data_IF_686364194412
#
_entry.id   IF_686364194412
#
_cell.length_a   1.000
_cell.length_b   1.000
_cell.length_c   1.000
_cell.angle_alpha   90.00
_cell.angle_beta   90.00
_cell.angle_gamma   90.00
#
_symmetry.space_group_name_H-M   'P 1'
#
loop_
_entity.id
_entity.type
_entity.pdbx_description
1 polymer ?
#
# COMPACT_ATOMS: atom_id res chain seq x y z
N UNK A 1 38.70 58.51 24.43
CA UNK A 1 39.20 57.61 24.31
C UNK A 1 38.64 56.34 25.01
N UNK A 2 37.76 55.57 24.67
CA UNK A 2 36.89 54.51 25.53
C UNK A 2 37.10 53.22 24.84
N UNK A 3 38.25 52.13 25.79
CA UNK A 3 38.64 50.99 25.28
C UNK A 3 37.64 50.15 26.13
N UNK A 4 36.90 49.51 24.98
CA UNK A 4 35.59 48.06 25.27
C UNK A 4 36.52 47.26 24.92
N UNK A 5 36.55 45.99 25.68
CA UNK A 5 37.23 44.40 25.67
C UNK A 5 36.52 43.76 24.56
N UNK A 6 36.89 43.10 23.33
CA UNK A 6 36.39 42.01 23.01
C UNK A 6 36.67 40.29 23.90
N UNK A 7 35.29 39.94 23.99
CA UNK A 7 35.46 38.95 25.04
C UNK A 7 34.73 37.66 23.86
N UNK A 8 36.07 36.57 23.43
CA UNK A 8 35.71 35.84 22.44
C UNK A 8 34.48 34.77 23.04
N UNK A 9 33.84 34.11 21.84
CA UNK A 9 32.92 33.02 21.68
C UNK A 9 33.99 32.18 21.81
N UNK A 10 34.10 31.11 23.26
CA UNK A 10 34.46 29.63 22.88
C UNK A 10 33.69 28.70 21.84
N UNK A 11 34.06 28.36 20.70
CA UNK A 11 33.43 27.49 19.30
C UNK A 11 34.04 26.42 20.07
N UNK A 12 33.02 25.61 20.89
CA UNK A 12 33.36 24.25 20.93
C UNK A 12 33.95 23.04 19.19
N UNK A 13 34.49 22.81 19.22
CA UNK A 13 35.03 21.73 18.52
C UNK A 13 33.85 20.24 18.63
N UNK A 14 32.90 20.32 18.01
CA UNK A 14 31.84 19.09 18.10
C UNK A 14 32.58 18.33 16.71
N UNK A 15 33.77 17.14 16.74
CA UNK A 15 33.65 16.23 15.60
C UNK A 15 32.56 15.19 15.68
N UNK A 16 32.16 14.88 14.62
CA UNK A 16 30.98 14.19 14.23
C UNK A 16 31.46 12.31 14.45
N UNK A 17 30.57 11.67 15.08
CA UNK A 17 30.81 10.22 15.37
C UNK A 17 31.41 9.48 13.64
N UNK A 18 32.09 9.22 13.94
CA UNK A 18 32.69 7.88 12.94
C UNK A 18 32.18 7.07 13.04
N UNK A 19 30.90 7.12 11.85
CA UNK A 19 30.50 5.44 11.65
C UNK A 19 31.38 4.54 10.97
N UNK A 20 31.76 3.16 11.16
CA UNK A 20 32.74 2.37 10.32
C UNK A 20 31.03 1.83 9.49
N UNK A 21 31.13 2.24 8.40
CA UNK A 21 30.35 1.07 7.39
C UNK A 21 30.98 -0.49 7.31
N UNK A 22 30.02 -1.30 7.82
CA UNK A 22 30.48 -2.18 7.80
C UNK A 22 30.19 -2.61 6.14
N UNK A 23 31.19 -3.03 5.49
CA UNK A 23 30.74 -3.29 3.76
C UNK A 23 30.11 -4.55 3.22
N UNK A 24 29.12 -3.64 2.56
CA UNK A 24 28.07 -4.72 1.85
C UNK A 24 28.69 -4.98 0.84
N UNK A 25 28.58 -6.52 0.48
CA UNK A 25 29.22 -6.83 -0.98
C UNK A 25 27.95 -7.06 -1.52
N UNK A 26 27.91 -6.64 -2.89
CA UNK A 26 26.67 -6.90 -3.72
C UNK A 26 27.42 -7.61 -4.81
N UNK A 27 27.71 -9.38 -4.57
CA UNK A 27 27.44 -10.22 -5.64
C UNK A 27 27.47 -11.29 -5.39
N UNK A 28 26.33 -12.24 -4.61
CA UNK A 28 26.70 -13.69 -4.90
C UNK A 28 26.60 -13.92 -6.06
N UNK A 29 27.55 -14.26 -6.86
CA UNK A 29 27.22 -15.03 -8.29
C UNK A 29 26.17 -16.15 -8.64
N UNK A 30 25.03 -15.68 -9.31
CA UNK A 30 24.33 -16.78 -8.85
C UNK A 30 24.79 -18.12 -10.34
N UNK A 31 24.98 -19.33 -9.82
CA UNK A 31 25.44 -20.28 -11.05
C UNK A 31 23.93 -20.60 -11.31
N UNK A 32 24.33 -20.36 -12.69
CA UNK A 32 23.29 -21.08 -13.52
C UNK A 32 22.46 -22.07 -13.37
N UNK A 33 21.94 -22.81 -12.99
CA UNK A 33 21.72 -23.86 -12.75
C UNK A 33 20.99 -24.42 -14.25
N UNK A 34 21.02 -25.38 -15.10
CA UNK A 34 20.73 -25.31 -16.20
C UNK A 34 19.38 -26.34 -16.25
N UNK A 35 18.13 -25.29 -16.36
CA UNK A 35 16.77 -26.12 -16.36
C UNK A 35 16.83 -26.73 -17.60
N UNK A 36 16.68 -28.63 -17.10
CA UNK A 36 16.38 -29.07 -18.36
C UNK A 36 14.76 -28.91 -19.12
N UNK A 37 14.47 -28.75 -19.93
CA UNK A 37 13.29 -27.83 -21.07
C UNK A 37 12.57 -29.55 -21.09
N UNK A 38 11.08 -30.05 -20.57
CA UNK A 38 10.55 -30.77 -20.74
C UNK A 38 9.79 -31.19 -21.86
N UNK A 39 10.21 -31.77 -23.04
CA UNK A 39 9.55 -31.46 -24.58
C UNK A 39 7.81 -31.86 -23.99
N UNK A 40 6.95 -31.03 -24.65
CA UNK A 40 5.67 -31.52 -24.78
C UNK A 40 5.36 -32.63 -25.38
N UNK A 41 4.72 -33.65 -25.01
CA UNK A 41 4.52 -34.84 -25.84
C UNK A 41 2.32 -34.85 -26.19
N UNK A 42 2.56 -34.92 -27.20
CA UNK A 42 1.20 -34.33 -28.35
C UNK A 42 -0.09 -35.68 -28.40
N UNK A 43 -1.26 -35.34 -28.62
CA UNK A 43 -2.23 -35.53 -29.09
C UNK A 43 -3.16 -36.06 -28.35
N UNK A 44 -4.57 -36.04 -28.51
CA UNK A 44 -5.44 -36.03 -29.39
C UNK A 44 -6.19 -35.08 -29.31
N UNK A 45 -7.06 -34.74 -30.49
CA UNK A 45 -7.84 -33.94 -30.54
C UNK A 45 -9.37 -34.34 -31.00
N UNK A 46 -10.29 -33.61 -30.30
CA UNK A 46 -11.97 -34.20 -30.80
C UNK A 46 -12.84 -33.04 -30.75
N UNK A 47 -13.60 -32.30 -31.83
CA UNK A 47 -15.02 -32.43 -31.78
C UNK A 47 -15.59 -31.16 -31.12
N UNK A 48 -15.81 -29.68 -31.82
CA UNK A 48 -16.85 -28.60 -31.52
C UNK A 48 -18.40 -29.55 -31.08
N UNK A 49 -18.63 -28.09 -29.90
CA UNK A 49 -19.94 -28.49 -29.64
C UNK A 49 -20.28 -26.78 -29.17
N UNK A 50 -20.87 -25.82 -29.13
CA UNK A 50 -21.05 -24.50 -28.90
C UNK A 50 -22.24 -24.22 -27.76
N UNK A 51 -22.03 -23.63 -26.99
CA UNK A 51 -23.08 -23.57 -26.36
C UNK A 51 -23.56 -21.91 -26.33
N UNK A 52 -24.60 -22.08 -26.88
CA UNK A 52 -25.84 -20.43 -26.66
C UNK A 52 -25.29 -19.06 -25.84
N UNK A 53 -25.15 -18.41 -26.56
CA UNK A 53 -25.30 -16.87 -26.44
C UNK A 53 -26.16 -16.57 -25.28
N UNK A 54 -26.00 -16.38 -23.65
CA UNK A 54 -26.96 -15.71 -22.71
C UNK A 54 -26.47 -14.26 -22.61
N UNK A 55 -27.18 -13.57 -22.89
CA UNK A 55 -26.99 -11.74 -22.46
C UNK A 55 -26.99 -11.76 -21.35
N UNK A 56 -26.22 -11.36 -20.51
CA UNK A 56 -25.93 -11.03 -19.01
C UNK A 56 -26.69 -9.52 -19.16
N UNK A 57 -27.35 -9.31 -18.73
CA UNK A 57 -27.61 -7.98 -18.39
C UNK A 57 -27.50 -7.46 -17.13
N UNK A 58 -26.15 -6.82 -16.77
CA UNK A 58 -25.58 -6.64 -15.36
C UNK A 58 -27.04 -5.79 -14.35
N UNK A 59 -27.54 -6.06 -13.32
CA UNK A 59 -28.06 -5.83 -12.15
C UNK A 59 -27.30 -5.44 -11.49
N UNK A 60 -27.05 -4.15 -11.43
CA UNK A 60 -26.33 -3.21 -10.31
C UNK A 60 -26.72 -3.33 -8.62
N UNK A 61 -26.43 -4.41 -8.22
CA UNK A 61 -26.47 -5.34 -6.77
C UNK A 61 -25.38 -4.42 -6.24
N UNK A 62 -25.90 -3.48 -5.32
CA UNK A 62 -25.24 -2.44 -4.47
C UNK A 62 -24.81 -3.59 -2.94
N UNK A 63 -24.09 -4.57 -3.13
CA UNK A 63 -23.39 -5.18 -1.85
C UNK A 63 -22.87 -4.37 -1.26
N UNK A 64 -23.66 -4.46 0.47
CA UNK A 64 -22.98 -3.65 1.97
C UNK A 64 -21.69 -4.69 2.09
N UNK A 65 -20.50 -4.17 2.46
CA UNK A 65 -19.73 -4.91 2.49
C UNK A 65 -19.18 -4.22 4.28
N UNK A 66 -19.46 -4.87 5.22
CA UNK A 66 -19.36 -4.28 6.30
C UNK A 66 -17.59 -5.12 6.80
N UNK A 67 -16.74 -4.38 6.53
CA UNK A 67 -15.37 -5.41 6.91
C UNK A 67 -15.78 -5.32 8.88
N UNK A 68 -14.99 -6.88 8.96
CA UNK A 68 -14.52 -6.78 10.48
C UNK A 68 -12.83 -7.49 10.17
N UNK A 69 -12.15 -6.56 11.48
CA UNK A 69 -10.73 -7.57 11.25
C UNK A 69 -11.21 -8.35 11.98
N UNK A 70 -10.19 -9.43 11.69
CA UNK A 70 -10.55 -10.90 12.19
C UNK A 70 -9.30 -10.34 13.23
N UNK A 71 -9.91 -10.52 14.63
CA UNK A 71 -8.91 -10.49 15.91
C UNK A 71 -9.69 -9.49 16.53
N UNK A 72 -8.57 -9.14 17.82
CA UNK A 72 -8.48 -8.04 18.60
C UNK A 72 -8.06 -6.58 18.52
N UNK A 73 -8.02 -5.72 18.47
CA UNK A 73 -7.23 -4.64 18.20
C UNK A 73 -5.60 -4.60 19.15
N UNK A 74 -5.87 -5.15 19.94
CA UNK A 74 -4.75 -5.39 20.94
C UNK A 74 -3.66 -6.36 20.64
N UNK A 75 -3.86 -7.18 19.52
CA UNK A 75 -2.89 -8.07 19.28
C UNK A 75 -2.58 -8.42 17.54
N UNK A 76 -2.04 -7.12 17.14
CA UNK A 76 -1.40 -6.63 15.78
C UNK A 76 -0.94 -7.58 15.13
N UNK A 77 0.03 -8.08 16.01
CA UNK A 77 1.37 -8.66 15.36
C UNK A 77 1.12 -9.86 14.72
N UNK A 78 0.21 -10.34 15.57
CA UNK A 78 -0.15 -12.09 14.67
C UNK A 78 -1.29 -11.85 13.31
N UNK A 79 -1.86 -10.72 13.11
CA UNK A 79 -2.17 -10.21 11.94
C UNK A 79 -2.47 -9.59 10.87
N UNK A 80 -0.82 -9.29 10.65
CA UNK A 80 -0.64 -8.84 9.09
C UNK A 80 -0.60 -10.00 8.21
N UNK A 81 -0.77 -9.83 7.00
CA UNK A 81 -1.24 -10.23 5.71
C UNK A 81 0.36 -9.96 4.83
N UNK A 82 0.40 -10.99 4.39
CA UNK A 82 0.54 -10.57 2.75
C UNK A 82 -0.11 -9.98 1.65
N UNK A 83 0.29 -8.59 1.28
CA UNK A 83 -0.68 -7.83 0.41
C UNK A 83 -1.04 -8.45 -0.97
N UNK A 84 -1.78 -9.16 -1.32
CA UNK A 84 -2.54 -10.06 -2.76
C UNK A 84 -3.53 -9.42 -3.05
N UNK A 85 -3.96 -9.21 -4.41
CA UNK A 85 -4.79 -8.78 -5.39
C UNK A 85 -6.19 -9.49 -4.98
N UNK A 86 -7.42 -8.53 -4.46
CA UNK A 86 -8.55 -9.02 -4.42
C UNK A 86 -8.92 -9.52 -2.63
N UNK A 87 -7.87 -8.96 -2.20
CA UNK A 87 -8.17 -8.85 -0.81
C UNK A 87 -8.04 -7.42 -0.20
N UNK A 88 -8.64 -6.68 0.84
CA UNK A 88 -9.52 -5.73 1.37
C UNK A 88 -8.23 -5.55 2.55
N UNK A 89 -7.43 -4.05 2.74
CA UNK A 89 -6.81 -3.82 3.68
C UNK A 89 -6.87 -2.52 4.52
N UNK A 90 -6.35 -2.68 5.95
CA UNK A 90 -5.87 -1.50 6.72
C UNK A 90 -4.16 -1.24 6.15
N UNK A 91 -3.78 -0.37 5.83
CA UNK A 91 -1.84 -0.29 5.46
C UNK A 91 -1.99 0.66 7.24
N UNK A 92 -0.77 0.19 7.73
CA UNK A 92 -0.38 0.54 9.00
C UNK A 92 0.82 0.75 9.15
N UNK A 93 1.49 2.23 9.64
CA UNK A 93 2.85 2.49 10.07
C UNK A 93 3.12 1.40 11.30
N UNK A 94 3.97 1.03 10.49
CA UNK A 94 4.60 -0.06 11.95
C UNK A 94 5.09 0.20 13.03
N UNK A 95 5.70 1.88 12.92
CA UNK A 95 6.05 2.16 14.67
C UNK A 95 4.75 2.67 15.66
N UNK A 96 3.58 3.54 15.09
CA UNK A 96 2.86 3.85 15.83
C UNK A 96 1.24 3.37 15.55
N UNK A 97 1.39 2.22 14.83
CA UNK A 97 0.48 1.64 14.21
C UNK A 97 -0.70 2.14 13.72
N UNK A 98 -0.78 3.68 12.98
CA UNK A 98 -1.17 4.54 12.68
C UNK A 98 -1.49 4.27 11.42
N UNK A 99 -2.83 4.16 10.95
CA UNK A 99 -3.50 3.53 9.34
C UNK A 99 -3.10 4.78 8.39
N UNK A 100 -2.98 5.12 7.08
CA UNK A 100 -3.52 5.30 5.95
C UNK A 100 -4.57 5.53 5.52
N UNK A 101 -5.17 6.82 5.67
CA UNK A 101 -6.77 7.30 5.68
C UNK A 101 -6.83 7.99 4.19
N UNK A 102 -8.14 8.11 3.93
CA UNK A 102 -8.49 8.78 2.49
C UNK A 102 -9.76 9.57 3.06
N UNK A 103 -9.33 10.79 4.01
CA UNK A 103 -10.07 11.65 4.38
C UNK A 103 -10.75 13.01 3.12
N UNK A 104 -11.46 13.81 3.51
CA UNK A 104 -11.92 15.23 2.73
C UNK A 104 -10.59 15.84 2.74
N UNK A 105 -9.69 15.44 3.67
CA UNK A 105 -8.34 16.48 3.29
C UNK A 105 -7.17 15.91 2.46
N UNK A 106 -8.00 14.53 2.28
CA UNK A 106 -6.91 13.83 1.20
C UNK A 106 -6.67 12.79 1.97
N UNK A 107 -5.01 12.24 1.61
CA UNK A 107 -4.59 11.01 2.58
C UNK A 107 -4.08 11.77 3.61
N UNK A 108 -4.01 11.44 5.21
CA UNK A 108 -3.67 11.16 6.04
C UNK A 108 -3.10 10.27 6.73
N UNK A 109 -2.05 9.87 7.86
CA UNK A 109 -2.31 9.03 8.69
C UNK A 109 -2.85 9.67 10.25
N UNK A 110 -3.80 8.53 10.51
CA UNK A 110 -4.80 8.72 11.66
C UNK A 110 -4.53 7.03 12.57
N UNK A 111 -4.73 7.41 13.61
CA UNK A 111 -5.06 6.18 14.52
C UNK A 111 -6.27 5.53 13.99
N UNK A 112 -6.00 4.28 14.10
CA UNK A 112 -7.68 2.99 13.51
C UNK A 112 -8.87 3.13 13.87
N UNK A 113 -8.76 4.02 15.41
CA UNK A 113 -9.70 3.82 16.01
C UNK A 113 -10.60 5.46 15.75
N UNK A 114 -10.40 6.37 15.23
CA UNK A 114 -10.27 7.71 15.04
C UNK A 114 -10.96 7.70 13.63
N UNK A 115 -10.69 6.76 13.00
CA UNK A 115 -11.59 6.75 11.82
C UNK A 115 -12.40 6.29 11.39
N UNK A 116 -13.35 6.66 10.46
CA UNK A 116 -14.53 5.91 9.96
C UNK A 116 -13.75 4.91 9.35
N UNK A 117 -14.81 3.50 10.02
CA UNK A 117 -13.77 2.04 9.00
C UNK A 117 -13.67 2.42 7.42
N UNK A 118 -14.37 3.04 6.59
CA UNK A 118 -14.54 2.96 5.09
C UNK A 118 -13.39 3.76 4.49
N UNK A 119 -13.22 5.19 5.52
CA UNK A 119 -11.79 5.90 5.28
C UNK A 119 -10.31 5.57 5.47
N UNK A 120 -10.20 4.21 5.43
CA UNK A 120 -9.32 3.03 5.87
C UNK A 120 -9.00 1.71 5.23
N UNK A 121 -10.12 1.48 4.80
CA UNK A 121 -10.13 0.48 3.72
C UNK A 121 -9.45 0.84 2.46
N UNK A 122 -8.59 -0.73 1.95
CA UNK A 122 -8.17 -0.41 0.46
C UNK A 122 -7.94 -1.69 0.48
N UNK A 123 -9.22 -1.72 -0.60
CA UNK A 123 -8.93 -2.85 -2.01
C UNK A 123 -7.93 -2.67 -2.76
N UNK A 124 -6.96 -3.85 -2.69
CA UNK A 124 -5.79 -4.28 -3.23
C UNK A 124 -5.57 -4.71 -4.75
N UNK A 125 -5.54 -4.19 -5.69
CA UNK A 125 -5.46 -4.29 -7.27
C UNK A 125 -4.62 -4.79 -7.94
N UNK A 126 -4.14 -5.41 -8.61
CA UNK A 126 -3.13 -5.21 -9.30
C UNK A 126 -3.50 -5.14 -11.64
N UNK A 127 -2.31 -4.73 -12.05
CA UNK A 127 -2.62 -4.37 -13.00
C UNK A 127 -0.53 -3.70 -13.89
N UNK A 128 -0.93 -4.55 -14.90
CA UNK A 128 0.97 -4.28 -15.07
C UNK A 128 2.08 -4.91 -14.28
N UNK A 129 1.84 -5.40 -13.26
CA UNK A 129 2.76 -6.23 -12.49
C UNK A 129 2.72 -5.07 -11.19
N UNK A 130 1.70 -3.99 -11.76
CA UNK A 130 2.19 -2.73 -9.93
C UNK A 130 0.78 -3.38 -9.28
N UNK A 131 0.53 -3.03 -8.53
CA UNK A 131 -0.02 -3.24 -7.05
C UNK A 131 -1.16 -1.44 -7.17
N UNK A 132 -2.33 -1.53 -6.98
CA UNK A 132 -2.59 -0.32 -6.93
C UNK A 132 -4.14 -0.42 -5.80
N UNK A 133 -4.17 0.47 -4.98
CA UNK A 133 -4.86 0.69 -3.55
C UNK A 133 -5.98 1.88 -3.43
N UNK A 134 -7.17 0.87 -4.03
CA UNK A 134 -8.73 1.82 -3.88
C UNK A 134 -9.57 1.25 -2.76
N UNK A 135 -10.16 2.82 -1.94
CA UNK A 135 -10.94 3.09 -1.15
C UNK A 135 -12.20 2.47 -1.75
N UNK A 136 -12.91 1.70 -1.48
CA UNK A 136 -13.90 1.22 -2.25
C UNK A 136 -14.63 1.92 -1.80
N UNK A 137 -15.08 2.65 -0.68
CA UNK A 137 -16.45 3.82 -0.04
C UNK A 137 -16.37 4.94 -1.09
N UNK A 138 -14.84 5.45 -1.18
CA UNK A 138 -14.99 6.76 -2.08
C UNK A 138 -14.47 6.19 -3.55
N UNK A 139 -14.41 5.18 -4.11
CA UNK A 139 -14.33 4.60 -5.55
C UNK A 139 -13.02 5.64 -5.98
N UNK A 140 -12.19 5.54 -5.18
CA UNK A 140 -10.72 6.24 -5.29
C UNK A 140 -9.44 5.39 -5.17
N UNK A 141 -8.38 5.69 -6.26
CA UNK A 141 -7.12 4.60 -5.81
C UNK A 141 -6.37 5.90 -5.08
N UNK A 142 -5.26 5.56 -4.37
CA UNK A 142 -4.26 6.59 -3.98
C UNK A 142 -3.10 6.20 -4.66
N UNK A 143 -2.14 7.39 -4.68
CA UNK A 143 -1.35 7.73 -5.41
C UNK A 143 -0.61 8.84 -5.41
N UNK A 144 0.83 9.06 -5.91
CA UNK A 144 1.12 10.63 -5.82
C UNK A 144 0.44 11.37 -7.09
N UNK A 145 1.01 12.89 -6.14
CA UNK A 145 0.67 14.09 -6.68
C UNK A 145 1.21 14.39 -8.06
N UNK A 146 1.71 13.93 -8.40
CA UNK A 146 2.70 14.30 -9.78
C UNK A 146 3.74 14.60 -10.05
N UNK A 147 4.95 14.53 -10.78
CA UNK A 147 6.36 14.59 -10.74
C UNK A 147 6.47 16.21 -10.36
N UNK A 148 8.19 16.00 -9.32
CA UNK A 148 8.30 17.07 -9.23
C UNK A 148 7.49 17.96 -7.68
N UNK A 149 6.73 17.06 -7.18
CA UNK A 149 6.01 16.98 -6.05
C UNK A 149 6.71 16.30 -5.35
N UNK A 150 6.36 15.76 -3.73
CA UNK A 150 6.73 14.87 -2.84
C UNK A 150 5.17 14.25 -2.10
N UNK A 151 4.12 14.71 -2.18
CA UNK A 151 2.85 14.68 -1.79
C UNK A 151 1.86 13.31 -2.30
N UNK A 152 1.38 13.29 -1.43
CA UNK A 152 0.50 11.43 -2.06
C UNK A 152 -1.48 12.50 -2.23
N UNK A 153 -2.12 11.79 -3.22
CA UNK A 153 -3.54 12.13 -3.34
C UNK A 153 -4.36 11.07 -3.21
N UNK A 154 -5.49 11.20 -2.93
CA UNK A 154 -6.84 9.94 -3.56
C UNK A 154 -7.79 10.37 -4.09
N UNK A 155 -7.80 11.14 -5.68
CA UNK A 155 -8.49 11.37 -6.48
C UNK A 155 -9.02 10.81 -7.41
N UNK A 156 -7.84 9.63 -7.91
CA UNK A 156 -8.09 8.99 -9.51
C UNK A 156 -9.29 7.98 -9.25
N UNK A 157 -9.86 7.79 -10.63
CA UNK A 157 -11.18 6.57 -10.66
C UNK A 157 -10.18 5.41 -11.52
N UNK A 158 -9.07 5.58 -11.74
CA UNK A 158 -8.90 5.02 -12.88
C UNK A 158 -7.03 4.35 -11.87
N UNK A 159 -6.99 3.21 -11.83
CA UNK A 159 -5.51 2.95 -11.91
C UNK A 159 -4.45 3.49 -12.71
N UNK A 160 -3.14 3.80 -12.69
CA UNK A 160 -2.57 4.89 -13.43
C UNK A 160 -1.17 5.19 -13.59
N UNK A 161 -0.30 5.21 -14.05
CA UNK A 161 1.52 5.31 -13.41
C UNK A 161 1.20 5.82 -12.28
N UNK A 162 0.46 6.86 -11.52
CA UNK A 162 0.46 8.12 -10.51
C UNK A 162 0.12 6.45 -9.33
N UNK A 163 -1.08 6.10 -9.55
CA UNK A 163 -1.88 5.42 -8.98
C UNK A 163 -0.90 3.85 -8.57
N UNK A 164 -0.04 3.19 -9.38
CA UNK A 164 1.06 2.31 -8.96
C UNK A 164 2.02 2.30 -7.71
N UNK A 165 1.50 1.05 -7.40
CA UNK A 165 2.61 0.67 -6.01
C UNK A 165 3.83 -0.42 -6.60
N UNK A 166 4.55 -0.43 -5.57
CA UNK A 166 5.50 -1.15 -5.62
C UNK A 166 5.30 -1.68 -3.94
N UNK A 167 5.32 -2.86 -3.61
CA UNK A 167 5.21 -3.66 -2.32
C UNK A 167 6.28 -4.22 -2.30
N UNK A 168 7.53 -4.31 -1.04
CA UNK A 168 8.49 -4.83 -0.88
C UNK A 168 8.47 -5.26 0.39
N UNK A 169 9.11 -6.92 0.72
CA UNK A 169 9.33 -7.37 2.09
C UNK A 169 10.25 -6.66 2.36
N UNK A 170 10.48 -5.89 3.79
CA UNK A 170 11.42 -4.94 4.89
C UNK A 170 12.22 -6.54 5.20
N UNK A 171 13.48 -6.60 5.36
CA UNK A 171 14.27 -7.73 6.01
C UNK A 171 13.70 -7.83 7.72
N UNK A 172 13.83 -6.19 7.80
CA UNK A 172 13.37 -6.23 9.93
C UNK A 172 11.89 -6.05 9.88
N UNK A 173 11.13 -6.90 9.08
CA UNK A 173 9.75 -7.16 9.54
C UNK A 173 8.88 -5.98 8.47
N UNK A 174 7.08 -5.70 8.33
CA UNK A 174 6.80 -5.26 7.46
C UNK A 174 6.98 -4.98 5.82
N UNK A 175 6.89 -3.72 5.19
CA UNK A 175 7.10 -3.91 4.03
C UNK A 175 7.69 -2.47 3.97
N UNK A 176 8.37 -1.87 2.76
CA UNK A 176 8.46 -1.01 1.98
C UNK A 176 7.13 -0.44 1.05
N UNK A 177 6.65 0.69 0.87
CA UNK A 177 6.18 1.05 -0.05
C UNK A 177 6.53 1.82 -1.06
N UNK A 178 6.55 1.42 -2.19
CA UNK A 178 7.18 2.51 -3.26
C UNK A 178 6.03 3.00 -4.24
N UNK A 179 6.75 4.05 -4.72
CA UNK A 179 5.93 4.60 -6.44
C UNK A 179 6.59 4.34 -7.25
N UNK A 180 6.24 5.12 -8.68
CA UNK A 180 7.25 4.74 -10.41
C UNK A 180 7.43 6.53 -9.68
N UNK A 181 8.55 6.92 -10.03
CA UNK A 181 8.11 8.73 -10.34
C UNK A 181 9.37 8.99 -11.31
N UNK A 182 9.10 9.08 -12.52
CA UNK A 182 9.92 9.32 -13.74
C UNK A 182 10.36 7.86 -14.08
N UNK A 183 12.01 7.42 -13.82
CA UNK A 183 12.74 6.37 -14.10
C UNK A 183 12.96 5.80 -12.73
N UNK A 184 12.40 6.06 -11.80
CA UNK A 184 12.81 5.78 -10.25
C UNK A 184 11.56 5.30 -9.55
N UNK A 185 11.94 4.95 -8.35
CA UNK A 185 10.67 4.25 -6.90
C UNK A 185 11.61 5.25 -6.27
N UNK A 186 10.49 5.66 -5.60
CA UNK A 186 10.50 6.38 -4.53
C UNK A 186 9.74 6.20 -3.60
N UNK A 187 10.71 6.07 -2.19
CA UNK A 187 9.97 5.32 -0.64
C UNK A 187 8.11 6.32 -0.61
N UNK A 188 7.24 6.13 0.25
CA UNK A 188 6.47 6.32 0.89
C UNK A 188 6.70 6.33 2.41
N UNK A 189 7.08 7.43 3.09
CA UNK A 189 7.49 7.87 4.18
C UNK A 189 6.31 8.38 4.98
N UNK A 190 6.24 8.66 6.16
CA UNK A 190 5.72 9.83 7.10
C UNK A 190 6.64 11.31 7.09
N UNK A 191 5.73 12.37 6.75
CA UNK A 191 6.29 13.46 6.43
C UNK A 191 6.52 13.70 7.75
N UNK A 192 7.06 15.49 7.72
CA UNK A 192 8.16 15.67 8.91
C UNK A 192 6.71 16.54 10.17
N UNK A 193 5.53 16.79 9.48
CA UNK A 193 4.21 17.22 10.52
C UNK A 193 4.39 15.78 11.07
N UNK A 194 4.47 14.61 10.59
CA UNK A 194 3.59 13.29 11.41
C UNK A 194 2.57 12.70 11.09
N UNK A 195 2.05 13.72 10.05
CA UNK A 195 0.05 13.15 9.59
C UNK A 195 0.08 13.23 7.95
N UNK A 196 1.07 13.81 7.31
CA UNK A 196 0.80 13.75 5.79
C UNK A 196 2.16 12.32 5.40
N UNK A 197 1.57 11.60 4.11
CA UNK A 197 2.58 10.98 3.36
C UNK A 197 3.01 11.68 2.56
N UNK A 198 4.90 11.35 2.84
CA UNK A 198 6.15 12.12 1.48
C UNK A 198 5.91 10.98 0.61
N UNK A 199 6.74 11.22 -0.85
CA UNK A 199 7.92 10.97 -1.43
C UNK A 199 9.15 11.29 -1.47
N UNK A 200 9.96 10.14 -0.77
CA UNK A 200 11.41 9.93 -0.85
C UNK A 200 12.21 9.24 -1.47
N UNK A 201 13.69 9.99 -1.61
CA UNK A 201 14.83 9.05 -2.33
C UNK A 201 15.22 7.97 -0.94
N UNK A 202 15.13 8.19 0.31
CA UNK A 202 15.25 7.39 1.35
C UNK A 202 14.52 7.26 2.84
N UNK A 203 14.37 6.21 3.12
CA UNK A 203 13.33 6.34 4.24
C UNK A 203 13.37 4.98 4.97
N UNK A 204 13.03 5.31 6.59
CA UNK A 204 12.66 3.86 7.62
C UNK A 204 11.48 3.65 7.55
N UNK A 205 10.72 4.10 7.04
CA UNK A 205 9.49 4.02 7.45
C UNK A 205 8.79 2.53 7.17
N UNK A 206 8.19 1.63 7.79
CA UNK A 206 7.63 0.55 7.42
C UNK A 206 5.92 0.32 7.57
N UNK A 207 5.49 -0.60 6.61
CA UNK A 207 3.93 -0.25 6.33
C UNK A 207 3.75 -1.98 6.42
N UNK A 208 2.83 -2.13 7.47
CA UNK A 208 1.99 -3.26 8.02
C UNK A 208 0.50 -3.66 7.23
N UNK A 209 -0.13 -4.76 6.69
CA UNK A 209 -1.07 -4.71 5.99
C UNK A 209 -2.08 -5.71 6.92
N UNK A 210 -2.97 -4.72 7.72
CA UNK A 210 -4.02 -6.11 8.34
C UNK A 210 -5.10 -5.84 7.56
N UNK A 211 -5.05 -7.81 7.35
CA UNK A 211 -6.51 -7.96 6.34
C UNK A 211 -7.95 -7.65 6.81
N UNK A 212 -8.77 -7.65 6.29
CA UNK A 212 -10.21 -7.53 6.25
C UNK A 212 -11.00 -8.46 6.09
N UNK A 213 -11.68 -9.17 7.03
CA UNK A 213 -13.05 -10.05 6.39
C UNK A 213 -14.04 -9.44 6.50
N UNK A 214 -14.96 -10.32 5.08
CA UNK A 214 -16.48 -9.51 5.10
C UNK A 214 -17.19 -10.69 5.94
N UNK A 215 -18.41 -10.36 6.37
CA UNK A 215 -19.47 -11.18 6.45
C UNK A 215 -20.61 -10.02 5.21
N UNK A 216 -20.80 -11.40 4.71
CA UNK A 216 -21.58 -10.59 3.09
C UNK A 216 -22.93 -10.80 3.58
N UNK A 217 -23.86 -10.15 4.12
CA UNK A 217 -25.32 -9.45 4.40
C UNK A 217 -25.98 -9.56 3.20
N UNK A 218 -26.64 -10.41 2.69
CA UNK A 218 -27.49 -10.19 1.71
C UNK A 218 -29.13 -9.77 2.36
N UNK A 219 -29.18 -8.44 2.00
CA UNK A 219 -30.35 -7.80 2.26
C UNK A 219 -31.34 -8.49 1.14
N UNK A 220 -31.89 -9.21 1.63
CA UNK A 220 -33.54 -10.00 0.90
C UNK A 220 -34.50 -8.44 0.88
N UNK A 221 -34.75 -8.02 -0.22
CA UNK A 221 -35.86 -7.07 0.09
C UNK A 221 -36.98 -8.48 -0.14
N UNK A 222 -37.77 -8.12 1.21
CA UNK A 222 -38.66 -9.10 1.05
C UNK A 222 -39.99 -8.67 0.04
N UNK A 223 -40.12 -10.09 -0.36
CA UNK A 223 -41.73 -9.27 -1.97
C UNK A 223 -43.08 -9.50 -0.83
N UNK A 224 -43.42 -8.91 -0.55
CA UNK A 224 -44.43 -8.85 0.11
C UNK A 224 -46.14 -9.14 -0.93
N UNK A 225 -46.37 -10.57 -1.21
CA UNK A 225 -47.38 -10.68 -1.66
C UNK A 225 -48.95 -10.38 -1.28
N UNK A 226 -49.11 -9.26 -2.23
CA UNK A 226 -50.80 -8.74 -2.32
C UNK A 226 -51.71 -9.89 -2.90
N UNK A 227 -52.25 -10.57 -1.96
CA UNK A 227 -53.78 -11.00 -2.36
C UNK A 227 -54.78 -10.28 -2.77
#
# INVERSE_FOLDING_TARGET
>A
MHRRSESALSTSNCSPPSYSVKHWSPFAEVQEDRFSLIEPSEAPSETSTEPSTTVYTAESRRTSFTPTIEGSWNDVDGYYSVPWPGQTFMILEAETRRTIALTDKGIRLKNAIDVESSDCHFLCVERDGYFGFLNPARGRYIGHDGEGKEGMRGTAKKLSWWEYWVVRKHPDGGYCLLVPEGRSLKLVVVAEDGETLARADHGITRWNFARLSGQQTQQFAGYRHST
#
